data_IF_306500219268
#
_entry.id   IF_306500219268
#
_cell.length_a   1.000
_cell.length_b   1.000
_cell.length_c   1.000
_cell.angle_alpha   90.00
_cell.angle_beta   90.00
_cell.angle_gamma   90.00
#
_symmetry.space_group_name_H-M   'P 1'
#
loop_
_entity.id
_entity.type
_entity.pdbx_description
1 polymer ?
#
# COMPACT_ATOMS: atom_id res chain seq x y z
N UNK A 1 7.52 -60.36 21.79
CA UNK A 1 6.36 -60.26 21.16
C UNK A 1 5.90 -59.13 22.32
N UNK A 2 5.06 -58.09 21.35
CA UNK A 2 4.70 -56.71 21.84
C UNK A 2 3.37 -56.90 21.50
N UNK A 3 3.20 -55.96 21.99
CA UNK A 3 1.61 -55.16 21.54
C UNK A 3 0.21 -54.87 22.83
N UNK A 4 -0.07 -53.69 22.65
CA UNK A 4 -0.31 -52.25 21.92
C UNK A 4 -0.85 -51.48 23.34
N UNK A 5 -0.24 -50.40 23.59
CA UNK A 5 -1.10 -49.50 24.33
C UNK A 5 -2.16 -48.61 23.01
N UNK A 6 -3.01 -48.42 22.99
CA UNK A 6 -3.91 -47.66 21.93
C UNK A 6 -5.07 -47.02 23.02
N UNK A 7 -4.33 -46.14 23.16
CA UNK A 7 -5.52 -44.80 23.99
C UNK A 7 -5.64 -43.90 22.74
N UNK A 8 -6.93 -43.86 22.20
CA UNK A 8 -7.41 -43.10 21.22
C UNK A 8 -8.02 -41.58 21.40
N UNK A 9 -7.69 -40.75 21.08
CA UNK A 9 -8.43 -38.92 21.93
C UNK A 9 -9.65 -38.84 21.20
N UNK A 10 -10.63 -38.62 22.18
CA UNK A 10 -12.01 -38.37 22.49
C UNK A 10 -11.64 -36.75 21.56
N UNK A 11 -12.47 -36.47 20.55
CA UNK A 11 -12.32 -35.28 20.09
C UNK A 11 -13.31 -34.29 20.68
N UNK A 12 -13.15 -33.08 21.01
CA UNK A 12 -13.83 -31.93 21.45
C UNK A 12 -14.89 -31.71 20.59
N UNK A 13 -16.38 -32.05 20.75
CA UNK A 13 -17.39 -31.68 20.00
C UNK A 13 -17.77 -30.52 20.51
N UNK A 14 -18.11 -29.40 19.31
CA UNK A 14 -18.68 -28.08 19.72
C UNK A 14 -20.33 -28.25 20.39
N UNK A 15 -19.95 -27.23 21.73
CA UNK A 15 -20.88 -27.23 22.60
C UNK A 15 -22.62 -26.79 21.52
N UNK A 16 -23.06 -27.59 21.13
CA UNK A 16 -24.64 -27.61 20.79
C UNK A 16 -25.81 -27.64 21.98
N UNK A 17 -26.08 -26.05 22.14
CA UNK A 17 -27.13 -25.58 23.39
C UNK A 17 -28.35 -26.27 22.47
N UNK A 18 -28.62 -27.01 22.98
CA UNK A 18 -30.00 -27.38 22.65
C UNK A 18 -31.33 -26.49 22.69
N UNK A 19 -31.94 -26.41 21.61
CA UNK A 19 -32.92 -25.44 21.37
C UNK A 19 -34.23 -26.53 21.70
N UNK A 20 -34.98 -25.94 22.93
CA UNK A 20 -36.12 -26.63 23.36
C UNK A 20 -37.48 -25.47 22.71
N UNK A 21 -38.63 -25.82 22.16
CA UNK A 21 -39.83 -25.53 22.12
C UNK A 21 -40.43 -24.46 22.21
N UNK A 22 -40.37 -23.17 20.97
CA UNK A 22 -41.58 -22.83 21.02
C UNK A 22 -41.82 -21.30 22.06
N UNK A 23 -40.68 -20.07 21.40
CA UNK A 23 -41.19 -19.07 21.18
C UNK A 23 -40.79 -18.44 19.53
N UNK A 24 -41.61 -17.96 19.52
CA UNK A 24 -41.74 -17.14 18.23
C UNK A 24 -40.72 -15.50 18.04
N UNK A 25 -39.55 -15.67 18.89
CA UNK A 25 -38.96 -14.26 18.75
C UNK A 25 -37.49 -14.80 19.10
N UNK A 26 -36.65 -14.06 18.07
CA UNK A 26 -35.27 -14.81 17.89
C UNK A 26 -34.34 -14.34 18.96
N UNK A 27 -33.74 -15.70 19.30
CA UNK A 27 -32.97 -14.85 20.25
C UNK A 27 -32.06 -13.43 20.31
N UNK A 28 -31.90 -12.79 21.80
CA UNK A 28 -31.66 -11.68 21.48
C UNK A 28 -30.07 -11.54 20.64
N UNK A 29 -29.21 -12.45 21.09
CA UNK A 29 -27.83 -12.62 20.44
C UNK A 29 -27.88 -12.60 18.95
N UNK A 30 -28.82 -13.31 18.31
CA UNK A 30 -29.13 -13.56 16.98
C UNK A 30 -29.62 -12.64 16.53
N UNK A 31 -30.38 -11.69 17.18
CA UNK A 31 -30.92 -10.42 16.57
C UNK A 31 -29.79 -9.04 16.17
N UNK A 32 -28.93 -8.90 17.70
CA UNK A 32 -27.67 -8.33 17.80
C UNK A 32 -26.66 -8.61 16.87
N UNK A 33 -26.16 -9.58 16.15
CA UNK A 33 -25.41 -10.22 15.28
C UNK A 33 -25.92 -10.00 14.14
N UNK A 34 -27.17 -10.23 13.58
CA UNK A 34 -27.60 -9.81 12.40
C UNK A 34 -27.78 -8.12 11.94
N UNK A 35 -27.93 -7.44 13.04
CA UNK A 35 -28.04 -6.12 13.22
C UNK A 35 -26.85 -5.56 13.03
N UNK A 36 -25.63 -6.55 13.64
CA UNK A 36 -24.61 -5.53 13.67
C UNK A 36 -23.81 -5.95 12.11
N UNK A 37 -24.33 -6.81 11.56
CA UNK A 37 -23.58 -7.38 10.06
C UNK A 37 -24.75 -6.64 9.04
N UNK A 38 -26.15 -6.29 9.17
CA UNK A 38 -26.82 -4.92 8.69
C UNK A 38 -25.80 -3.99 8.65
N UNK A 39 -25.76 -3.04 10.10
CA UNK A 39 -24.93 -1.94 10.17
C UNK A 39 -23.79 -2.02 8.98
N UNK A 40 -22.47 -2.95 9.55
CA UNK A 40 -21.52 -3.17 8.58
C UNK A 40 -21.61 -3.56 7.21
N UNK A 41 -22.67 -3.79 6.70
CA UNK A 41 -22.67 -4.16 5.09
C UNK A 41 -22.86 -2.77 4.61
N UNK A 42 -24.09 -1.92 5.60
CA UNK A 42 -24.52 -0.87 4.90
C UNK A 42 -23.18 0.51 5.17
N UNK A 43 -22.71 0.18 5.83
CA UNK A 43 -21.30 1.15 6.13
C UNK A 43 -20.46 0.65 4.84
N UNK A 44 -19.88 -0.17 4.44
CA UNK A 44 -19.27 -0.67 3.55
C UNK A 44 -19.95 -0.48 1.95
N UNK A 45 -21.20 -0.40 2.05
CA UNK A 45 -21.86 -0.12 0.71
C UNK A 45 -21.56 1.30 0.67
N UNK A 46 -21.89 2.49 1.70
CA UNK A 46 -21.52 3.63 1.72
C UNK A 46 -20.16 4.26 1.10
N UNK A 47 -19.25 3.51 1.36
CA UNK A 47 -17.97 3.40 1.82
C UNK A 47 -17.50 3.27 -0.06
N UNK A 48 -18.53 2.08 -0.48
CA UNK A 48 -17.85 1.56 -1.77
C UNK A 48 -18.31 2.89 -2.96
N UNK A 49 -19.67 3.23 -2.41
CA UNK A 49 -20.09 4.72 -3.21
C UNK A 49 -19.76 5.64 -3.38
N UNK A 50 -18.60 6.03 -1.84
CA UNK A 50 -18.09 7.23 -2.58
C UNK A 50 -16.87 6.75 -2.82
N UNK A 51 -16.18 5.79 -2.89
CA UNK A 51 -14.98 5.53 -3.27
C UNK A 51 -15.19 4.82 -4.99
N UNK A 52 -16.45 4.98 -5.60
CA UNK A 52 -16.81 4.82 -6.91
C UNK A 52 -17.06 6.13 -7.29
N UNK A 53 -17.94 7.05 -6.50
CA UNK A 53 -17.82 8.26 -7.04
C UNK A 53 -16.15 9.39 -6.97
N UNK A 54 -15.27 8.92 -6.33
CA UNK A 54 -14.13 9.83 -6.38
C UNK A 54 -13.43 9.66 -7.86
N UNK A 55 -13.33 10.52 -8.38
CA UNK A 55 -12.31 10.56 -9.38
C UNK A 55 -10.64 10.21 -9.53
N UNK A 56 -10.65 8.57 -9.81
CA UNK A 56 -9.06 8.31 -9.17
C UNK A 56 -8.32 8.87 -10.59
N UNK A 57 -8.23 10.36 -10.72
CA UNK A 57 -7.19 10.83 -11.06
C UNK A 57 -5.62 10.81 -10.47
N UNK A 58 -4.90 10.13 -11.29
CA UNK A 58 -3.37 10.10 -10.67
C UNK A 58 -2.95 11.28 -10.08
N UNK A 59 -2.66 11.65 -9.35
CA UNK A 59 -1.91 12.38 -8.64
C UNK A 59 -1.05 13.03 -9.72
N UNK A 60 -0.96 14.18 -10.28
CA UNK A 60 -0.09 14.73 -11.07
C UNK A 60 1.20 15.25 -10.28
N UNK A 61 1.25 15.69 -9.15
CA UNK A 61 2.58 15.75 -8.36
C UNK A 61 3.52 14.62 -8.45
N UNK A 62 3.15 13.57 -8.33
CA UNK A 62 3.48 12.01 -8.10
C UNK A 62 4.52 12.23 -9.67
N UNK A 63 3.61 12.29 -10.60
CA UNK A 63 4.30 11.84 -12.11
C UNK A 63 5.24 12.77 -12.38
N UNK A 64 4.87 14.22 -11.77
CA UNK A 64 5.91 15.04 -12.48
C UNK A 64 7.22 15.36 -12.77
N UNK A 65 7.83 14.77 -11.92
CA UNK A 65 9.65 14.72 -11.30
C UNK A 65 9.65 13.57 -13.06
N UNK A 66 9.06 12.84 -13.27
CA UNK A 66 9.24 11.77 -14.19
C UNK A 66 8.74 12.28 -15.70
N UNK A 67 7.85 12.89 -15.64
CA UNK A 67 7.29 13.72 -16.99
C UNK A 67 8.44 14.91 -17.31
N UNK A 68 8.89 15.80 -16.64
CA UNK A 68 9.71 16.67 -16.38
C UNK A 68 11.27 16.54 -16.87
N UNK A 69 11.99 15.30 -16.62
CA UNK A 69 12.73 14.30 -16.81
C UNK A 69 12.90 14.08 -18.20
N UNK A 70 11.86 13.43 -18.89
CA UNK A 70 11.49 12.72 -20.09
C UNK A 70 11.44 14.17 -20.91
N UNK A 71 10.97 14.88 -20.43
CA UNK A 71 10.54 15.99 -21.80
C UNK A 71 12.23 16.88 -21.81
N UNK A 72 13.19 17.19 -20.76
CA UNK A 72 14.34 17.66 -20.57
C UNK A 72 15.22 16.31 -21.58
N UNK A 73 15.30 15.33 -21.37
CA UNK A 73 15.92 14.33 -21.93
C UNK A 73 15.98 14.14 -23.32
N UNK A 74 14.31 14.38 -24.03
CA UNK A 74 14.27 14.61 -25.20
C UNK A 74 14.82 16.16 -25.73
N UNK A 75 14.97 16.94 -24.84
CA UNK A 75 15.26 18.39 -25.68
C UNK A 75 16.67 18.06 -25.65
N UNK A 76 17.08 17.73 -24.90
CA UNK A 76 18.50 17.53 -25.04
C UNK A 76 18.97 16.49 -26.15
N UNK A 77 18.22 15.27 -26.31
CA UNK A 77 18.59 14.08 -27.34
C UNK A 77 18.89 14.66 -28.78
N UNK A 78 17.74 15.89 -28.85
CA UNK A 78 17.61 17.44 -30.00
C UNK A 78 18.44 17.87 -30.32
N UNK A 79 19.51 18.03 -29.37
CA UNK A 79 20.43 18.90 -29.31
C UNK A 79 21.60 18.39 -29.69
N UNK A 80 21.54 16.84 -29.88
CA UNK A 80 22.64 15.59 -29.48
C UNK A 80 23.61 15.49 -28.10
N UNK A 81 22.56 15.58 -27.40
CA UNK A 81 23.14 15.26 -25.80
C UNK A 81 22.62 13.92 -25.25
N UNK A 82 22.61 12.75 -26.20
CA UNK A 82 21.89 11.64 -25.70
C UNK A 82 22.13 10.72 -23.91
N UNK A 83 23.24 11.72 -23.43
CA UNK A 83 23.56 10.85 -22.32
C UNK A 83 22.21 10.76 -21.00
N UNK A 84 21.12 12.00 -21.09
CA UNK A 84 20.38 12.23 -20.30
C UNK A 84 19.15 10.97 -20.73
N UNK A 85 18.83 10.84 -21.80
CA UNK A 85 18.01 10.01 -22.56
C UNK A 85 18.21 8.58 -22.47
N UNK A 86 19.99 8.62 -22.33
CA UNK A 86 20.07 6.49 -21.93
C UNK A 86 19.87 6.46 -20.61
N UNK A 87 20.43 7.66 -19.86
CA UNK A 87 20.27 7.23 -18.45
C UNK A 87 18.58 6.93 -17.88
N UNK A 88 17.71 7.50 -18.69
CA UNK A 88 16.31 7.79 -18.21
C UNK A 88 15.75 6.49 -18.97
N UNK A 89 16.56 5.52 -20.11
CA UNK A 89 15.84 4.35 -20.95
C UNK A 89 16.32 3.48 -19.71
N UNK A 90 17.72 3.68 -19.09
CA UNK A 90 18.33 2.37 -18.17
C UNK A 90 17.20 2.31 -17.15
N UNK A 91 16.85 3.43 -16.13
CA UNK A 91 16.03 3.52 -15.53
C UNK A 91 14.64 3.02 -16.06
N UNK A 92 13.85 3.26 -16.36
CA UNK A 92 12.64 2.38 -17.25
C UNK A 92 12.89 1.47 -17.14
N UNK A 93 13.52 0.93 -18.13
CA UNK A 93 13.67 -0.38 -18.39
C UNK A 93 13.95 -1.33 -17.24
N UNK A 94 14.69 -1.00 -15.79
CA UNK A 94 14.77 -1.33 -14.87
C UNK A 94 13.40 -1.42 -14.11
N UNK A 95 12.60 -0.22 -13.62
CA UNK A 95 11.73 -0.22 -13.22
C UNK A 95 10.37 -1.13 -13.68
N UNK A 96 10.67 -1.16 -15.39
CA UNK A 96 9.75 -2.24 -15.83
C UNK A 96 10.15 -3.51 -15.18
N UNK A 97 10.91 -4.10 -15.45
CA UNK A 97 11.43 -5.31 -14.78
C UNK A 97 10.72 -5.63 -13.53
N UNK A 98 10.95 -5.07 -12.77
CA UNK A 98 10.68 -5.09 -11.28
C UNK A 98 9.06 -5.15 -11.52
N UNK A 99 8.26 -3.92 -12.19
CA UNK A 99 7.21 -4.04 -12.02
C UNK A 99 6.50 -5.75 -12.54
N UNK A 100 7.14 -6.39 -13.91
CA UNK A 100 6.71 -7.35 -14.02
C UNK A 100 6.80 -8.49 -12.85
N UNK A 101 8.12 -8.58 -12.31
CA UNK A 101 8.05 -9.20 -11.35
C UNK A 101 7.56 -9.39 -9.84
N UNK A 102 7.05 -7.68 -9.60
CA UNK A 102 5.51 -7.47 -8.93
C UNK A 102 4.33 -8.06 -9.22
N UNK A 103 4.09 -8.23 -10.60
CA UNK A 103 2.72 -8.97 -11.07
C UNK A 103 2.48 -9.98 -10.72
N UNK A 104 3.77 -11.03 -11.11
CA UNK A 104 4.28 -12.34 -10.44
C UNK A 104 3.97 -13.00 -9.24
N UNK A 105 4.51 -11.68 -8.31
CA UNK A 105 4.21 -11.73 -7.12
C UNK A 105 2.79 -11.61 -6.41
N UNK A 106 2.34 -10.73 -7.00
CA UNK A 106 0.90 -10.09 -6.19
C UNK A 106 0.21 -11.38 -6.76
N UNK A 107 0.02 -12.39 -7.92
CA UNK A 107 -0.62 -13.49 -8.39
C UNK A 107 -0.26 -14.71 -7.69
N UNK A 108 0.70 -14.67 -6.47
CA UNK A 108 0.39 -15.82 -6.02
C UNK A 108 -0.55 -16.01 -5.59
N UNK A 109 -0.96 -16.99 -4.90
CA UNK A 109 -2.09 -17.16 -4.14
C UNK A 109 -1.68 -17.30 -2.69
N UNK A 110 -2.72 -16.32 -1.49
CA UNK A 110 -2.04 -16.41 -0.57
C UNK A 110 -2.15 -17.55 0.44
N UNK A 111 -1.17 -17.90 0.65
CA UNK A 111 -1.35 -20.04 1.44
C UNK A 111 -1.37 -19.11 2.94
N UNK A 112 -2.44 -20.12 3.60
CA UNK A 112 -2.72 -20.38 5.22
C UNK A 112 -1.31 -20.85 5.36
N UNK A 113 -0.55 -19.56 6.22
CA UNK A 113 0.91 -19.83 7.15
C UNK A 113 0.19 -21.28 7.82
N UNK A 114 0.84 -22.56 7.56
CA UNK A 114 0.92 -23.31 8.40
C UNK A 114 1.72 -23.30 9.51
N UNK A 115 2.56 -22.23 9.79
CA UNK A 115 3.63 -22.48 10.66
C UNK A 115 3.49 -21.32 11.29
N UNK A 116 3.72 -21.02 12.64
CA UNK A 116 4.02 -19.90 13.30
C UNK A 116 5.36 -19.42 13.20
N UNK A 117 5.10 -18.13 12.34
CA UNK A 117 6.64 -17.13 12.48
C UNK A 117 7.44 -17.19 10.93
N UNK A 118 6.57 -17.78 9.99
CA UNK A 118 6.81 -17.50 8.76
C UNK A 118 6.58 -16.79 7.79
N UNK A 119 7.50 -15.64 6.97
CA UNK A 119 5.91 -15.17 6.31
C UNK A 119 5.44 -15.76 4.55
N UNK A 120 4.72 -15.37 4.56
CA UNK A 120 3.60 -16.18 3.46
C UNK A 120 4.83 -16.22 2.26
N UNK A 121 4.72 -17.07 0.91
CA UNK A 121 5.39 -17.13 0.57
C UNK A 121 5.16 -15.67 -0.79
N UNK A 122 3.64 -15.16 -0.88
CA UNK A 122 3.86 -13.94 -1.62
C UNK A 122 4.17 -12.57 -0.81
N UNK A 123 4.23 -12.43 -0.07
CA UNK A 123 4.60 -11.27 1.31
C UNK A 123 5.99 -11.51 1.31
N UNK A 124 6.86 -12.35 0.35
CA UNK A 124 8.21 -12.55 0.83
C UNK A 124 8.56 -12.27 -0.69
N UNK A 125 7.77 -12.64 -1.53
CA UNK A 125 7.96 -12.13 -3.03
C UNK A 125 7.95 -10.92 -3.41
N UNK A 126 6.76 -10.68 -2.96
CA UNK A 126 6.46 -8.78 -2.64
C UNK A 126 7.47 -7.99 -1.91
N UNK A 127 8.50 -8.51 -1.24
CA UNK A 127 9.57 -7.88 -0.18
C UNK A 127 10.49 -7.89 -1.44
N UNK A 128 10.96 -8.92 -2.06
CA UNK A 128 11.77 -9.50 -2.83
C UNK A 128 12.48 -8.21 -3.80
N UNK A 129 10.84 -8.02 -4.31
CA UNK A 129 10.58 -6.89 -5.67
C UNK A 129 11.01 -5.34 -4.84
N UNK A 130 10.79 -5.71 -4.15
CA UNK A 130 10.62 -3.76 -3.27
C UNK A 130 12.49 -3.67 -3.11
N UNK A 131 13.28 -5.03 -2.84
CA UNK A 131 14.62 -4.79 -2.44
C UNK A 131 15.18 -4.91 -3.60
N UNK A 132 14.52 -5.28 -5.28
CA UNK A 132 15.17 -4.80 -6.05
C UNK A 132 14.61 -3.93 -7.05
N UNK A 133 13.74 -3.32 -6.67
CA UNK A 133 13.75 -2.23 -6.93
C UNK A 133 14.66 -0.90 -6.39
N UNK A 134 15.06 -0.60 -5.08
CA UNK A 134 15.92 0.21 -4.08
C UNK A 134 17.59 -0.45 -5.00
N UNK A 135 17.12 -1.47 -5.47
CA UNK A 135 19.26 -1.97 -6.44
C UNK A 135 18.92 -0.57 -7.32
N UNK A 136 19.88 0.61 -7.73
CA UNK A 136 20.55 1.10 -8.68
C UNK A 136 21.24 0.79 -9.81
N UNK A 137 20.26 0.66 -11.25
CA UNK A 137 20.75 0.67 -12.39
C UNK A 137 22.17 1.41 -12.53
N UNK A 138 23.40 1.23 -13.29
CA UNK A 138 24.39 1.55 -13.81
C UNK A 138 23.80 2.67 -14.33
N UNK A 139 23.99 4.19 -14.29
CA UNK A 139 23.60 5.38 -14.79
C UNK A 139 24.67 6.35 -15.04
N UNK A 140 24.98 7.14 -16.15
CA UNK A 140 26.41 7.95 -16.09
C UNK A 140 26.56 9.30 -15.39
N UNK A 141 25.05 9.89 -15.22
CA UNK A 141 25.38 11.65 -14.95
C UNK A 141 23.83 11.62 -13.98
N UNK A 142 23.55 10.81 -13.34
CA UNK A 142 22.58 11.26 -12.21
C UNK A 142 22.90 10.98 -10.98
N UNK A 143 22.09 12.24 -9.98
CA UNK A 143 22.90 11.86 -8.62
C UNK A 143 21.80 10.71 -8.19
N UNK A 144 21.80 10.05 -6.94
CA UNK A 144 21.36 8.81 -6.51
C UNK A 144 19.85 9.00 -6.22
N UNK A 145 20.09 10.85 -5.72
CA UNK A 145 18.61 10.89 -4.97
C UNK A 145 17.60 11.43 -6.54
N UNK A 146 18.23 12.12 -7.08
CA UNK A 146 17.66 12.57 -8.74
C UNK A 146 17.15 10.94 -9.32
N UNK A 147 17.95 9.92 -9.66
CA UNK A 147 17.21 9.03 -10.42
C UNK A 147 16.48 8.02 -9.20
N UNK A 148 16.49 8.04 -7.87
CA UNK A 148 14.95 7.28 -7.21
C UNK A 148 13.82 7.71 -7.26
N UNK A 149 13.87 9.42 -7.09
CA UNK A 149 12.73 10.43 -7.95
C UNK A 149 11.84 10.18 -8.33
N UNK A 150 12.89 10.05 -9.87
CA UNK A 150 12.59 9.91 -10.99
C UNK A 150 11.71 8.42 -11.78
N UNK A 151 13.02 7.27 -10.36
CA UNK A 151 12.35 6.18 -10.56
C UNK A 151 11.18 6.09 -9.70
N UNK A 152 10.64 6.49 -8.86
CA UNK A 152 9.69 6.39 -8.35
C UNK A 152 8.57 7.51 -8.40
N UNK A 153 8.86 8.34 -9.23
CA UNK A 153 7.73 8.85 -9.99
C UNK A 153 7.25 8.05 -11.15
N UNK A 154 8.15 7.62 -11.64
CA UNK A 154 8.07 6.41 -13.06
C UNK A 154 6.85 5.48 -12.31
N UNK A 155 7.47 4.66 -11.62
CA UNK A 155 7.07 3.46 -11.06
C UNK A 155 5.20 3.69 -10.47
N UNK A 156 4.96 4.80 -9.80
CA UNK A 156 3.58 5.43 -9.95
C UNK A 156 2.64 5.77 -11.20
N UNK A 157 3.36 6.29 -11.72
CA UNK A 157 2.79 6.36 -13.40
C UNK A 157 2.52 5.19 -13.85
N UNK A 158 3.08 4.00 -13.56
CA UNK A 158 3.10 2.80 -14.58
C UNK A 158 1.78 2.33 -13.52
N UNK A 159 1.45 2.36 -12.28
CA UNK A 159 0.58 1.74 -11.37
C UNK A 159 1.02 2.35 -9.71
N UNK A 160 -0.07 2.72 -9.25
CA UNK A 160 -0.12 3.46 -7.68
C UNK A 160 -0.10 2.28 -6.97
N UNK A 161 -0.45 1.09 -7.52
CA UNK A 161 -0.81 -0.07 -6.52
C UNK A 161 0.74 -0.78 -6.67
N UNK A 162 1.50 -0.18 -7.33
CA UNK A 162 3.15 -0.95 -7.50
C UNK A 162 3.75 -0.21 -7.23
N UNK A 163 3.74 1.49 -7.29
CA UNK A 163 4.31 2.74 -7.11
C UNK A 163 4.62 2.64 -5.67
N UNK A 164 3.39 2.53 -4.73
CA UNK A 164 3.49 2.99 -3.57
C UNK A 164 3.77 1.87 -2.61
N UNK A 165 3.50 0.75 -2.71
CA UNK A 165 4.12 -0.52 -2.03
C UNK A 165 5.85 -0.33 -2.48
N UNK A 166 6.94 0.24 -3.37
CA UNK A 166 8.13 0.03 -3.35
C UNK A 166 8.69 1.40 -3.54
N UNK A 167 8.11 2.25 -3.27
CA UNK A 167 8.60 3.69 -3.16
C UNK A 167 7.93 4.47 -2.64
N UNK A 168 7.43 4.06 -1.60
CA UNK A 168 6.33 5.02 -0.83
C UNK A 168 6.86 6.25 -0.07
N UNK A 169 8.17 6.30 0.56
CA UNK A 169 9.25 7.72 1.05
C UNK A 169 9.44 7.93 0.19
N UNK A 170 9.85 7.64 -1.07
CA UNK A 170 9.93 8.80 -2.02
C UNK A 170 9.02 9.45 -2.78
N UNK A 171 7.51 8.97 -2.81
CA UNK A 171 6.37 9.67 -3.48
C UNK A 171 6.30 10.36 -2.25
N UNK A 172 6.07 10.41 -0.96
CA UNK A 172 6.14 11.14 -0.02
C UNK A 172 7.01 12.20 -0.24
N UNK A 173 7.86 12.19 0.10
CA UNK A 173 8.98 13.56 -0.32
C UNK A 173 8.70 14.15 -1.54
N UNK A 174 8.39 13.29 -2.71
CA UNK A 174 7.65 14.03 -4.15
C UNK A 174 6.27 15.46 -3.31
N UNK A 175 5.76 14.77 -2.66
CA UNK A 175 4.45 15.18 -2.25
C UNK A 175 4.63 16.98 -1.60
N UNK A 176 5.69 16.30 -0.81
CA UNK A 176 5.82 17.28 0.40
C UNK A 176 6.63 18.45 -0.41
N UNK A 177 7.34 17.85 -0.89
CA UNK A 177 8.49 19.47 -1.50
C UNK A 177 7.36 19.99 -2.57
N UNK A 178 6.26 19.97 -3.28
CA UNK A 178 5.18 20.29 -3.77
C UNK A 178 4.64 21.13 -3.02
N UNK A 179 3.99 20.83 -1.89
CA UNK A 179 3.16 21.54 -0.74
C UNK A 179 3.93 22.10 -0.05
N UNK A 180 5.08 22.54 -0.16
CA UNK A 180 6.36 23.11 0.77
C UNK A 180 6.19 22.58 1.91
N UNK A 181 6.27 20.94 2.28
CA UNK A 181 6.23 20.22 3.34
C UNK A 181 7.47 20.12 4.05
N UNK A 182 7.70 20.33 5.19
CA UNK A 182 9.31 20.15 6.26
C UNK A 182 9.18 18.85 6.17
N UNK A 183 10.58 18.12 5.56
CA UNK A 183 11.24 16.79 5.82
C UNK A 183 11.74 17.21 7.34
N UNK A 184 11.06 16.27 8.12
CA UNK A 184 12.25 15.25 9.54
C UNK A 184 13.09 14.70 9.45
N UNK A 185 13.88 14.19 10.49
CA UNK A 185 14.59 12.89 10.70
C UNK A 185 13.86 12.36 11.54
N UNK A 186 14.05 10.83 10.85
CA UNK A 186 13.12 9.53 11.25
C UNK A 186 12.89 10.04 12.89
N UNK A 187 14.10 10.04 13.71
CA UNK A 187 13.87 9.96 15.30
C UNK A 187 12.98 10.71 16.00
N UNK A 188 13.14 11.88 14.60
CA UNK A 188 11.73 13.01 15.25
C UNK A 188 10.51 12.53 15.05
N UNK A 189 10.35 12.20 13.57
CA UNK A 189 8.72 11.97 13.10
C UNK A 189 8.61 10.41 13.92
N UNK A 190 9.42 9.89 14.96
CA UNK A 190 8.94 8.56 15.61
C UNK A 190 8.44 9.21 17.30
N UNK A 191 8.47 10.27 17.38
CA UNK A 191 8.37 10.69 18.65
C UNK A 191 7.45 11.82 18.29
N UNK A 192 6.89 12.49 17.77
CA UNK A 192 5.80 13.34 17.10
C UNK A 192 4.40 12.71 17.24
N UNK A 193 3.77 13.28 17.99
CA UNK A 193 2.36 12.33 18.03
C UNK A 193 1.55 13.91 17.82
N UNK A 194 0.50 14.11 16.81
CA UNK A 194 -0.48 15.42 17.00
C UNK A 194 -1.38 15.46 17.71
N UNK A 195 -1.01 16.60 19.03
CA UNK A 195 -1.95 16.86 20.06
C UNK A 195 -3.38 17.03 19.87
N UNK A 196 -4.40 15.68 20.67
CA UNK A 196 -5.72 16.26 20.72
C UNK A 196 -6.38 17.37 20.79
N UNK A 197 -5.71 18.52 21.63
CA UNK A 197 -6.11 19.91 21.58
C UNK A 197 -5.95 20.65 20.18
N UNK A 198 -4.90 20.45 19.86
CA UNK A 198 -4.64 21.08 18.29
C UNK A 198 -4.96 20.48 17.65
N UNK A 199 -5.41 19.25 17.10
CA UNK A 199 -7.27 18.75 15.89
C UNK A 199 -8.40 19.46 16.79
N UNK A 200 -8.85 19.51 17.94
CA UNK A 200 -9.78 20.18 18.21
C UNK A 200 -9.60 21.58 17.67
N UNK A 201 -8.71 22.36 18.38
CA UNK A 201 -8.76 23.45 17.80
C UNK A 201 -8.48 23.77 16.19
N UNK A 202 -7.56 22.95 15.46
CA UNK A 202 -7.65 23.24 14.22
C UNK A 202 -9.45 22.88 13.23
N UNK A 203 -9.89 21.95 14.18
CA UNK A 203 -11.48 21.53 13.82
C UNK A 203 -12.49 22.87 13.65
N UNK A 204 -12.09 23.34 14.70
CA UNK A 204 -13.28 24.73 15.25
C UNK A 204 -13.12 26.17 14.12
N UNK A 205 -11.09 25.83 13.94
CA UNK A 205 -11.12 27.31 13.23
C UNK A 205 -11.32 26.76 11.66
N UNK A 206 -11.96 25.78 11.82
CA UNK A 206 -11.88 25.56 10.00
C UNK A 206 -13.44 25.73 10.04
N UNK A 207 -14.36 25.07 10.63
CA UNK A 207 -16.08 25.40 10.91
C UNK A 207 -16.33 26.82 10.99
N UNK A 208 -15.41 27.83 11.88
CA UNK A 208 -15.57 28.97 11.60
C UNK A 208 -15.23 29.89 10.26
N UNK A 209 -14.22 28.81 9.77
CA UNK A 209 -14.02 29.73 8.74
C UNK A 209 -14.82 29.44 7.30
N UNK A 210 -15.85 28.62 7.25
CA UNK A 210 -16.94 28.07 6.35
C UNK A 210 -18.02 28.71 6.48
N UNK A 211 -18.23 29.37 7.73
CA UNK A 211 -19.35 30.48 8.22
C UNK A 211 -19.16 31.90 7.54
#
# INVERSE_FOLDING_TARGET
MPLVARHQAQLAAPLRIRKDCQISTPYILDALVDEGRRLRDDFLKHYSVLRSSSTNTADRDLASPYLSTSRRAAQASHNGFQILQDNLNAGKVHVQRVHGEWQVAVALQKKASEGKGSPDPRTRAIQKTAQHFARRPEVLSCSDEELKIIMASYAYNLSGAFGFPVAFADLCAIKARVQSGVLFADRFAEVMCIPNNVLRALSQAQDDADD
#
